data_IF_322682370114
#
_entry.id   IF_322682370114
#
_cell.length_a   1.000
_cell.length_b   1.000
_cell.length_c   1.000
_cell.angle_alpha   90.00
_cell.angle_beta   90.00
_cell.angle_gamma   90.00
#
_symmetry.space_group_name_H-M   'P 1'
#
loop_
_entity.id
_entity.type
_entity.pdbx_description
1 polymer ?
#
# COMPACT_ATOMS: atom_id res chain seq x y z
N UNK A 1 11.52 8.59 1.78
CA UNK A 1 9.99 8.35 1.47
C UNK A 1 9.11 8.90 1.13
N UNK A 2 8.09 9.22 0.17
CA UNK A 2 6.54 9.55 0.15
C UNK A 2 6.13 9.04 0.93
N UNK A 3 5.51 9.12 2.37
CA UNK A 3 4.62 8.10 2.80
C UNK A 3 3.11 8.50 2.91
N UNK A 4 3.02 9.75 2.21
CA UNK A 4 1.29 9.92 1.87
C UNK A 4 0.67 9.08 0.78
N UNK A 5 -0.51 9.02 1.40
CA UNK A 5 -1.42 8.18 0.33
C UNK A 5 -1.49 9.00 -0.45
N UNK A 6 -1.30 8.13 -1.92
CA UNK A 6 -1.43 9.28 -3.27
C UNK A 6 -2.43 8.33 -4.15
N UNK A 7 -3.62 9.40 -4.57
CA UNK A 7 -3.94 8.63 -6.04
C UNK A 7 -3.29 8.00 -6.79
N UNK A 8 -1.77 8.80 -7.15
CA UNK A 8 -1.29 8.39 -8.61
C UNK A 8 -0.83 6.68 -8.50
N UNK A 9 -0.91 6.12 -9.20
CA UNK A 9 -0.48 4.83 -9.82
C UNK A 9 0.78 4.30 -9.43
N UNK A 10 1.74 5.57 -9.85
CA UNK A 10 3.45 5.50 -9.40
C UNK A 10 3.89 6.37 -8.87
N UNK A 11 5.05 5.83 -7.70
CA UNK A 11 5.94 6.24 -6.73
C UNK A 11 6.64 7.26 -7.63
N UNK A 12 7.38 8.61 -6.82
CA UNK A 12 8.19 9.10 -7.24
C UNK A 12 9.70 8.63 -7.21
N UNK A 13 9.84 7.75 -6.82
CA UNK A 13 10.83 6.98 -6.83
C UNK A 13 10.75 5.29 -7.36
N UNK A 14 11.99 4.63 -7.90
CA UNK A 14 11.99 3.39 -8.21
C UNK A 14 11.46 2.23 -7.23
N UNK A 15 10.74 1.28 -7.29
CA UNK A 15 10.32 0.63 -6.31
C UNK A 15 11.25 -0.42 -6.50
N UNK A 16 11.16 -1.13 -7.77
CA UNK A 16 12.08 -1.66 -8.84
C UNK A 16 13.93 -1.12 -9.51
N UNK A 17 14.52 -2.00 -10.09
CA UNK A 17 15.50 -1.37 -10.77
C UNK A 17 15.13 -0.76 -12.41
N UNK A 18 13.51 -1.05 -12.39
CA UNK A 18 12.94 -0.76 -13.43
C UNK A 18 11.52 0.29 -13.55
N UNK A 19 10.92 -0.15 -12.49
CA UNK A 19 9.45 0.24 -12.15
C UNK A 19 9.48 1.26 -10.97
N UNK A 20 8.52 2.10 -10.76
CA UNK A 20 8.07 2.83 -9.83
C UNK A 20 6.47 2.65 -9.54
N UNK A 21 6.15 1.50 -10.07
CA UNK A 21 4.49 1.60 -9.94
C UNK A 21 4.38 1.12 -9.07
N UNK A 22 3.21 1.24 -7.67
CA UNK A 22 2.83 1.10 -6.63
C UNK A 22 2.17 0.19 -6.40
N UNK A 23 2.76 -1.14 -6.46
CA UNK A 23 2.10 -2.56 -6.91
C UNK A 23 2.49 -3.43 -5.74
N UNK A 24 2.19 -3.96 -5.27
CA UNK A 24 2.36 -4.98 -3.68
C UNK A 24 3.07 -6.51 -4.16
N UNK A 25 2.65 -6.77 -5.34
CA UNK A 25 3.31 -7.93 -6.17
C UNK A 25 5.29 -7.17 -6.35
N UNK A 26 5.40 -6.02 -7.44
CA UNK A 26 6.20 -5.78 -7.57
C UNK A 26 7.29 -5.75 -6.00
N UNK A 27 6.60 -5.12 -5.38
CA UNK A 27 7.41 -4.51 -3.83
C UNK A 27 7.73 -6.00 -3.21
N UNK A 28 7.10 -7.31 -3.18
CA UNK A 28 7.47 -8.46 -2.86
C UNK A 28 8.22 -9.31 -3.47
N UNK A 29 8.46 -9.15 -4.99
CA UNK A 29 9.36 -9.53 -5.78
C UNK A 29 10.75 -8.66 -5.37
N UNK A 30 10.77 -7.65 -5.41
CA UNK A 30 12.13 -7.09 -5.32
C UNK A 30 12.53 -7.09 -3.93
N UNK A 31 11.82 -7.69 -2.53
CA UNK A 31 12.32 -7.57 -1.64
C UNK A 31 13.95 -8.03 -1.10
N UNK A 32 14.64 -8.77 -1.51
CA UNK A 32 15.65 -9.46 -2.08
C UNK A 32 16.73 -7.62 -2.05
N UNK A 33 16.04 -6.57 -3.05
CA UNK A 33 17.40 -5.32 -3.18
C UNK A 33 16.98 -4.43 -2.23
N UNK A 34 16.28 -4.70 -1.49
CA UNK A 34 15.86 -4.07 -0.03
C UNK A 34 16.80 -5.19 1.15
N UNK A 35 17.52 -6.33 0.79
CA UNK A 35 17.98 -7.07 2.05
C UNK A 35 17.00 -7.58 2.69
N UNK A 36 15.82 -8.09 2.43
CA UNK A 36 14.75 -8.60 2.60
C UNK A 36 14.39 -10.06 2.50
N UNK A 37 14.60 -11.65 3.05
CA UNK A 37 13.92 -12.38 2.77
C UNK A 37 12.98 -12.46 2.17
N UNK A 38 12.07 -13.32 1.33
CA UNK A 38 10.72 -13.06 1.26
C UNK A 38 9.66 -13.36 2.40
N UNK A 39 9.95 -14.20 2.95
CA UNK A 39 9.26 -14.74 4.57
C UNK A 39 9.05 -13.83 5.12
N UNK A 40 10.02 -12.84 5.25
CA UNK A 40 9.62 -11.41 6.42
C UNK A 40 9.30 -10.99 4.80
N UNK A 41 9.30 -10.41 3.84
CA UNK A 41 8.81 -9.39 3.62
C UNK A 41 7.30 -9.85 2.88
N UNK A 42 6.71 -10.88 3.34
CA UNK A 42 5.14 -11.54 2.66
C UNK A 42 4.49 -11.05 4.63
N UNK A 43 5.32 -11.30 5.45
CA UNK A 43 4.88 -11.32 6.89
C UNK A 43 4.49 -9.87 6.75
N UNK A 44 5.48 -8.91 6.72
CA UNK A 44 5.19 -7.40 6.73
C UNK A 44 4.21 -6.88 5.96
N UNK A 45 3.91 -7.28 5.08
CA UNK A 45 2.91 -7.25 3.64
C UNK A 45 1.30 -7.61 4.19
N UNK A 46 1.89 -9.03 4.55
CA UNK A 46 0.33 -9.51 5.26
C UNK A 46 -0.12 -8.57 7.02
N UNK A 47 1.25 -8.10 7.53
CA UNK A 47 0.51 -7.26 8.75
C UNK A 47 0.21 -6.06 8.03
N UNK A 48 0.30 -5.45 7.22
CA UNK A 48 0.25 -3.77 7.14
C UNK A 48 -1.30 -3.85 6.45
N UNK A 49 -1.36 -5.07 5.60
CA UNK A 49 -2.87 -5.56 5.18
C UNK A 49 -3.79 -5.13 6.03
N UNK A 50 -3.57 -6.63 6.87
CA UNK A 50 -4.72 -6.44 8.09
C UNK A 50 -4.74 -5.35 9.18
N UNK A 51 -3.68 -4.67 9.10
CA UNK A 51 -4.08 -3.28 9.80
C UNK A 51 -5.04 -2.44 8.69
N UNK A 52 -4.90 -1.83 7.71
CA UNK A 52 -5.27 -1.08 6.69
C UNK A 52 -6.81 -1.61 6.45
N UNK A 53 -6.89 -3.00 6.75
CA UNK A 53 -8.51 -3.25 6.31
C UNK A 53 -9.42 -2.45 7.37
N UNK A 54 -9.15 -2.36 8.29
CA UNK A 54 -10.37 -1.18 9.26
C UNK A 54 -10.20 -0.11 9.01
N UNK A 55 -9.20 0.80 8.08
CA UNK A 55 -9.02 2.31 7.74
C UNK A 55 -10.16 3.20 7.66
N UNK A 56 -11.62 2.63 7.07
CA UNK A 56 -12.14 3.49 7.10
C UNK A 56 -13.30 3.83 8.62
N UNK A 57 -13.15 2.93 9.44
CA UNK A 57 -13.45 3.06 10.72
C UNK A 57 -12.77 4.14 11.71
N UNK A 58 -11.41 4.16 11.25
CA UNK A 58 -10.01 5.03 11.56
C UNK A 58 -10.68 6.47 11.46
N UNK A 59 -10.32 6.24 10.02
CA UNK A 59 -10.95 7.78 9.17
C UNK A 59 -12.03 8.28 9.79
N UNK A 60 -13.29 7.64 9.95
CA UNK A 60 -14.66 8.34 10.68
C UNK A 60 -14.22 8.59 12.12
N UNK A 61 -13.11 8.05 12.88
CA UNK A 61 -12.86 9.09 14.49
C UNK A 61 -12.14 9.74 14.04
N UNK A 62 -11.39 9.53 13.25
CA UNK A 62 -10.41 11.02 13.09
C UNK A 62 -11.03 12.20 12.07
N UNK A 63 -12.16 11.78 12.15
CA UNK A 63 -13.10 13.06 11.45
C UNK A 63 -13.05 13.65 10.36
N UNK A 64 -12.39 12.43 9.03
CA UNK A 64 -11.76 12.67 7.52
C UNK A 64 -13.26 12.61 7.00
N UNK A 65 -13.70 13.71 6.16
CA UNK A 65 -14.74 13.86 5.21
C UNK A 65 -15.27 12.38 4.84
N UNK A 66 -16.65 12.67 4.67
CA UNK A 66 -16.70 11.05 3.78
C UNK A 66 -16.66 11.32 1.70
N UNK A 67 -16.37 12.47 1.85
CA UNK A 67 -15.94 12.98 0.33
C UNK A 67 -14.33 12.28 0.37
N UNK A 68 -13.63 12.45 0.99
CA UNK A 68 -12.26 12.13 1.08
C UNK A 68 -12.13 10.74 1.35
N UNK A 69 -12.63 10.45 2.38
CA UNK A 69 -12.61 8.81 1.90
C UNK A 69 -13.29 8.02 1.20
N UNK A 70 -14.11 8.58 0.18
CA UNK A 70 -14.81 7.88 -1.29
C UNK A 70 -13.71 7.87 -2.06
N UNK A 71 -13.41 9.29 -1.79
CA UNK A 71 -11.90 9.18 -3.34
C UNK A 71 -10.86 8.94 -3.01
N UNK A 72 -10.16 8.07 -2.09
CA UNK A 72 -9.24 7.60 -1.43
C UNK A 72 -10.17 5.92 -1.57
N UNK A 73 -10.97 5.66 -1.14
CA UNK A 73 -11.52 4.18 -1.31
C UNK A 73 -11.05 3.26 -2.40
N UNK A 74 -11.16 3.30 -3.49
CA UNK A 74 -11.36 2.77 -4.76
C UNK A 74 -9.49 2.49 -4.70
N UNK A 75 -8.54 3.27 -4.29
CA UNK A 75 -6.83 3.12 -4.66
C UNK A 75 -7.01 2.10 -3.62
N UNK A 76 -7.46 2.19 -2.06
CA UNK A 76 -6.61 1.22 -0.58
C UNK A 76 -7.52 -0.29 -0.85
N UNK A 77 -8.83 -0.30 -1.56
CA UNK A 77 -9.67 -1.35 -1.81
C UNK A 77 -9.09 -2.19 -2.85
N UNK A 78 -8.39 -1.14 -4.41
CA UNK A 78 -7.74 -2.04 -5.35
C UNK A 78 -6.48 -2.85 -4.65
N UNK A 79 -5.72 -1.57 -4.06
CA UNK A 79 -4.36 -2.60 -3.61
C UNK A 79 -4.34 -3.51 -2.68
N UNK A 80 -5.65 -3.54 -1.69
CA UNK A 80 -5.81 -4.73 -1.01
C UNK A 80 -5.87 -5.83 -1.67
N UNK A 81 -6.96 -5.99 -2.66
CA UNK A 81 -7.20 -6.71 -3.56
C UNK A 81 -6.27 -7.79 -4.15
N UNK A 82 -4.97 -7.13 -4.89
CA UNK A 82 -3.94 -7.81 -5.30
C UNK A 82 -2.86 -8.13 -4.42
N UNK A 83 -3.40 -8.76 -3.02
CA UNK A 83 -2.58 -9.42 -2.53
C UNK A 83 -3.20 -10.58 -1.67
N UNK A 84 -4.59 -10.90 -2.16
CA UNK A 84 -5.50 -11.82 -1.77
C UNK A 84 -6.02 -12.51 -2.36
#
# INVERSE_FOLDING_TARGET
YDMNPTLNEFQSLLVSSTSNKAELGILLDTCEDYMLNRKIAEKIISEVIEVVKGWREMATRLGISKREMELFSEVLDARRKDYV
#
